data_IF_897833513923
#
_entry.id   IF_897833513923
#
_cell.length_a   1.000
_cell.length_b   1.000
_cell.length_c   1.000
_cell.angle_alpha   90.00
_cell.angle_beta   90.00
_cell.angle_gamma   90.00
#
_symmetry.space_group_name_H-M   'P 1'
#
loop_
_entity.id
_entity.type
_entity.pdbx_description
1 polymer ?
#
# COMPACT_ATOMS: atom_id res chain seq x y z
N UNK A 1 -0.37 3.50 -5.93
CA UNK A 1 -0.79 3.03 -4.91
C UNK A 1 -1.87 4.03 -3.87
N UNK A 2 -1.51 5.15 -3.50
CA UNK A 2 -2.42 6.29 -2.55
C UNK A 2 -3.89 6.06 -3.44
N UNK A 3 -3.57 6.30 -4.49
CA UNK A 3 -5.05 7.14 -5.74
C UNK A 3 -5.93 5.58 -5.21
N UNK A 4 -5.59 4.23 -5.71
CA UNK A 4 -6.20 3.56 -5.75
C UNK A 4 -6.68 2.83 -4.33
N UNK A 5 -5.99 3.00 -3.77
CA UNK A 5 -6.33 3.12 -1.75
C UNK A 5 -7.72 3.62 -1.76
N UNK A 6 -7.54 5.07 -2.10
CA UNK A 6 -8.53 5.80 -1.46
C UNK A 6 -9.90 5.62 -2.15
N UNK A 7 -9.64 5.37 -3.60
CA UNK A 7 -11.18 5.13 -4.19
C UNK A 7 -11.59 3.31 -3.69
N UNK A 8 -10.70 2.73 -3.66
CA UNK A 8 -11.33 0.88 -2.84
C UNK A 8 -12.04 1.58 -1.66
N UNK A 9 -11.44 2.16 -0.56
CA UNK A 9 -11.71 2.36 0.28
C UNK A 9 -13.04 3.71 0.59
N UNK A 10 -12.84 4.49 -0.02
CA UNK A 10 -14.61 5.49 -0.51
C UNK A 10 -15.42 4.72 -1.07
N UNK A 11 -15.50 3.26 -2.02
CA UNK A 11 -16.34 2.65 -2.24
C UNK A 11 -16.91 1.75 -1.35
N UNK A 12 -16.15 0.98 -0.49
CA UNK A 12 -16.08 0.43 0.60
C UNK A 12 -17.09 0.93 1.78
N UNK A 13 -16.67 2.47 2.03
CA UNK A 13 -17.73 2.82 3.34
C UNK A 13 -18.84 3.08 3.07
N UNK A 14 -19.21 3.23 1.67
CA UNK A 14 -20.56 3.45 0.86
C UNK A 14 -21.57 2.28 1.01
N UNK A 15 -21.28 0.85 1.23
CA UNK A 15 -21.53 -0.54 1.00
C UNK A 15 -22.68 -0.61 2.03
N UNK A 16 -23.97 -0.77 1.46
CA UNK A 16 -25.20 -1.07 2.09
C UNK A 16 -25.93 0.30 2.74
N UNK A 17 -25.59 1.32 2.50
CA UNK A 17 -26.29 2.56 2.03
C UNK A 17 -27.48 2.79 1.79
N UNK A 18 -28.55 3.10 1.89
CA UNK A 18 -29.57 3.24 1.37
C UNK A 18 -29.45 4.13 -0.23
N UNK A 19 -28.72 5.20 0.05
CA UNK A 19 -28.48 6.52 -0.81
C UNK A 19 -27.18 7.15 -0.52
N UNK A 20 -26.00 6.38 -1.46
CA UNK A 20 -24.72 6.72 -0.98
C UNK A 20 -24.24 7.86 -1.66
N UNK A 21 -25.19 8.65 -2.64
CA UNK A 21 -24.79 9.77 -3.57
C UNK A 21 -26.11 11.16 -2.42
N UNK A 22 -26.63 10.72 -1.38
CA UNK A 22 -27.25 11.43 -1.03
C UNK A 22 -26.57 12.07 0.40
N UNK A 23 -25.02 11.54 0.66
CA UNK A 23 -24.52 11.61 2.06
C UNK A 23 -23.61 13.45 1.75
N UNK A 24 -23.63 14.06 2.73
CA UNK A 24 -22.88 14.84 3.13
C UNK A 24 -21.44 14.67 2.89
N UNK A 25 -20.75 15.11 2.35
CA UNK A 25 -18.69 15.50 2.30
C UNK A 25 -18.37 15.83 3.43
N UNK A 26 -17.94 14.94 4.40
CA UNK A 26 -17.36 15.69 5.67
C UNK A 26 -15.76 15.65 5.89
N UNK A 27 -15.41 14.78 4.46
CA UNK A 27 -13.85 14.69 4.28
C UNK A 27 -12.82 15.95 4.90
N UNK A 28 -13.01 16.97 5.18
CA UNK A 28 -12.34 18.30 5.07
C UNK A 28 -11.92 17.91 6.89
N UNK A 29 -12.17 16.95 7.57
CA UNK A 29 -12.21 16.37 8.84
C UNK A 29 -11.41 15.90 8.75
N UNK A 30 -10.81 14.97 7.84
CA UNK A 30 -10.17 13.93 7.91
C UNK A 30 -8.83 14.53 8.26
N UNK A 31 -7.89 14.44 8.74
CA UNK A 31 -6.70 15.44 9.21
C UNK A 31 -5.55 14.76 7.70
N UNK A 32 -4.79 15.80 7.18
CA UNK A 32 -4.05 15.99 6.09
C UNK A 32 -3.02 14.88 6.41
N UNK A 33 -2.79 14.14 5.29
CA UNK A 33 -1.54 13.04 5.52
C UNK A 33 -0.44 13.85 5.47
N UNK A 34 0.75 12.87 6.47
CA UNK A 34 2.33 13.03 6.16
C UNK A 34 3.16 12.96 5.12
N UNK A 35 3.62 14.23 4.61
CA UNK A 35 4.49 13.43 3.46
C UNK A 35 4.85 12.27 3.08
N UNK A 36 4.89 11.92 2.03
CA UNK A 36 5.16 10.25 1.81
C UNK A 36 6.77 10.25 1.97
N UNK A 37 7.23 9.00 2.61
CA UNK A 37 8.64 9.21 2.65
C UNK A 37 9.49 9.13 1.77
N UNK A 38 9.31 8.45 0.81
CA UNK A 38 9.48 8.65 -0.82
C UNK A 38 10.21 7.01 -0.61
N UNK A 39 10.78 6.30 0.17
CA UNK A 39 11.72 5.19 0.24
C UNK A 39 11.41 4.32 -0.68
N UNK A 40 12.01 4.06 -1.68
CA UNK A 40 11.71 3.25 -2.67
C UNK A 40 11.21 1.61 -1.95
N UNK A 41 10.45 0.48 -2.68
CA UNK A 41 10.40 -0.98 -1.95
C UNK A 41 11.76 -1.33 -2.00
N UNK A 42 11.98 -2.47 -1.13
CA UNK A 42 13.38 -2.95 -1.11
C UNK A 42 13.03 -4.46 -0.20
N UNK A 43 13.50 -5.43 -0.30
CA UNK A 43 13.72 -6.83 0.15
C UNK A 43 14.36 -6.71 1.83
N UNK A 44 13.90 -6.60 2.94
CA UNK A 44 14.20 -7.37 4.01
C UNK A 44 15.39 -7.16 4.14
N UNK A 45 16.48 -6.77 4.89
CA UNK A 45 17.98 -7.74 5.55
C UNK A 45 17.58 -9.24 5.53
N UNK A 46 18.39 -10.28 4.58
CA UNK A 46 18.59 -11.09 5.10
C UNK A 46 17.71 -11.53 3.53
N UNK A 47 16.98 -10.87 3.23
CA UNK A 47 16.21 -11.74 2.27
C UNK A 47 16.82 -10.76 0.39
N UNK A 48 16.30 -11.83 -0.60
CA UNK A 48 16.45 -11.21 -1.97
C UNK A 48 15.56 -11.52 -2.80
N UNK A 49 15.89 -11.62 -4.11
CA UNK A 49 14.84 -12.50 -5.02
C UNK A 49 14.55 -13.85 -5.32
N UNK A 50 15.61 -14.26 -4.21
CA UNK A 50 15.24 -15.78 -4.30
C UNK A 50 14.49 -16.40 -3.62
N UNK A 51 13.77 -15.63 -2.04
CA UNK A 51 13.04 -15.67 -1.29
C UNK A 51 11.79 -15.34 -2.14
N UNK A 52 11.80 -15.26 -3.43
CA UNK A 52 9.94 -14.45 -4.13
C UNK A 52 9.19 -15.58 -4.92
N UNK A 53 8.53 -16.02 -4.54
CA UNK A 53 7.42 -16.64 -5.16
C UNK A 53 6.41 -16.33 -6.27
N UNK A 54 7.27 -16.24 -7.55
CA UNK A 54 6.53 -15.40 -8.76
C UNK A 54 4.98 -16.14 -9.25
N UNK A 55 4.12 -15.35 -8.99
CA UNK A 55 2.90 -15.43 -9.28
C UNK A 55 2.37 -15.02 -10.51
N UNK A 56 2.79 -13.89 -10.81
CA UNK A 56 2.09 -13.25 -12.03
C UNK A 56 2.78 -13.71 -13.23
N UNK A 57 1.98 -14.19 -13.54
CA UNK A 57 2.44 -14.77 -15.35
C UNK A 57 2.44 -13.79 -16.30
N UNK A 58 1.77 -12.23 -16.57
CA UNK A 58 2.36 -11.20 -17.46
C UNK A 58 3.38 -10.32 -16.97
N UNK A 59 4.13 -10.73 -15.84
CA UNK A 59 4.92 -9.62 -15.77
C UNK A 59 5.70 -10.31 -14.64
N UNK A 60 7.03 -10.52 -14.81
CA UNK A 60 8.04 -10.46 -13.68
C UNK A 60 7.94 -9.85 -12.52
N UNK A 61 8.34 -10.20 -11.23
CA UNK A 61 8.87 -9.28 -10.16
C UNK A 61 9.66 -8.39 -10.44
N UNK A 62 9.56 -7.11 -9.94
CA UNK A 62 11.07 -6.33 -10.27
C UNK A 62 12.31 -6.91 -9.19
N UNK A 63 13.26 -6.33 -9.82
CA UNK A 63 14.60 -6.71 -8.97
C UNK A 63 14.45 -4.98 -8.50
N UNK A 64 14.79 -5.31 -6.72
CA UNK A 64 14.47 -4.52 -5.33
C UNK A 64 16.59 -4.56 -4.79
N UNK A 65 16.64 -3.73 -4.38
CA UNK A 65 17.79 -4.07 -3.79
C UNK A 65 17.20 -4.41 -2.25
N UNK A 66 18.40 -4.84 -1.58
CA UNK A 66 18.13 -5.40 -0.14
C UNK A 66 18.59 -4.88 1.02
N UNK A 67 18.08 -4.21 2.00
CA UNK A 67 17.92 -3.47 2.91
C UNK A 67 19.03 -4.24 3.74
N UNK A 68 20.37 -3.07 4.27
CA UNK A 68 21.65 -3.51 4.67
C UNK A 68 21.18 -4.18 6.38
N UNK A 69 22.01 -5.44 6.45
CA UNK A 69 21.79 -5.69 8.05
C UNK A 69 22.01 -7.30 7.86
N UNK A 70 21.90 -7.96 9.38
CA UNK A 70 22.05 -9.58 9.21
C UNK A 70 20.55 -9.70 10.01
N UNK A 71 20.52 -8.94 10.18
CA UNK A 71 18.67 -9.28 10.71
C UNK A 71 17.43 -8.52 10.44
N UNK A 72 16.53 -9.27 9.91
CA UNK A 72 15.05 -8.81 9.54
C UNK A 72 14.16 -7.67 10.73
N UNK A 73 13.98 -6.44 10.04
CA UNK A 73 13.29 -5.50 11.03
C UNK A 73 11.44 -6.10 11.01
N UNK A 74 10.45 -6.04 12.24
CA UNK A 74 9.66 -6.60 11.77
C UNK A 74 8.92 -4.81 11.79
N UNK A 75 8.04 -4.66 11.40
CA UNK A 75 7.57 -3.52 10.70
C UNK A 75 6.36 -4.04 11.71
N UNK A 76 6.56 -3.14 13.20
CA UNK A 76 5.10 -3.40 13.94
C UNK A 76 4.31 -2.09 13.66
#
# INVERSE_FOLDING_TARGET
MQNAFIEAVDKLSRIGLKNPNALVDCSVVVPQPIAAVKKPATYPATKSFKDIQQACFASPFPSLVTDPGTTETLVA
#
